data_IF_408300462836
#
_entry.id   IF_408300462836
#
_cell.length_a   1.000
_cell.length_b   1.000
_cell.length_c   1.000
_cell.angle_alpha   90.00
_cell.angle_beta   90.00
_cell.angle_gamma   90.00
#
_symmetry.space_group_name_H-M   'P 1'
#
loop_
_entity.id
_entity.type
_entity.pdbx_description
1 polymer ?
#
# COMPACT_ATOMS: atom_id res chain seq x y z
N UNK A 1 -12.51 -5.13 11.44
CA UNK A 1 -11.24 -5.06 10.52
C UNK A 1 -10.12 -4.23 10.49
N UNK A 2 -9.47 -4.53 9.93
CA UNK A 2 -7.85 -3.34 10.23
C UNK A 2 -7.76 -3.03 8.67
N UNK A 3 -7.10 -1.54 8.65
CA UNK A 3 -7.21 -0.69 7.39
C UNK A 3 -5.08 -0.09 7.46
N UNK A 4 -4.72 -0.30 6.78
CA UNK A 4 -3.47 -0.08 6.34
C UNK A 4 -2.59 1.17 5.38
N UNK A 5 -2.68 2.47 5.34
CA UNK A 5 -2.28 3.16 4.46
C UNK A 5 -0.82 3.66 4.31
N UNK A 6 -0.32 3.61 3.20
CA UNK A 6 0.70 4.43 2.86
C UNK A 6 0.53 5.47 1.72
N UNK A 7 0.90 6.67 1.90
CA UNK A 7 0.74 7.65 1.25
C UNK A 7 2.08 8.08 0.67
N UNK A 8 2.36 7.94 -0.18
CA UNK A 8 3.39 8.12 -1.03
C UNK A 8 3.43 9.38 -2.21
N UNK A 9 4.96 9.52 -1.74
CA UNK A 9 5.12 11.35 -2.99
C UNK A 9 6.20 10.73 -3.34
N UNK A 10 6.09 11.06 -4.70
CA UNK A 10 7.09 10.75 -5.62
C UNK A 10 7.35 12.24 -6.80
N UNK A 11 8.50 12.18 -7.65
CA UNK A 11 8.42 12.73 -8.87
C UNK A 11 7.68 12.64 -9.75
N UNK A 12 7.07 14.17 -10.35
CA UNK A 12 5.93 14.32 -11.46
C UNK A 12 6.50 13.09 -12.61
N UNK A 13 5.59 12.74 -13.23
CA UNK A 13 5.94 11.66 -14.16
C UNK A 13 6.41 10.21 -13.83
N UNK A 14 6.62 9.95 -12.89
CA UNK A 14 6.83 8.54 -12.52
C UNK A 14 5.71 7.93 -11.86
N UNK A 15 4.70 8.06 -12.15
CA UNK A 15 3.12 7.38 -11.54
C UNK A 15 3.34 6.25 -12.22
N UNK A 16 3.50 5.85 -13.41
CA UNK A 16 3.44 4.98 -14.12
C UNK A 16 4.20 3.68 -13.83
N UNK A 17 5.40 4.45 -13.60
CA UNK A 17 6.35 3.56 -12.64
C UNK A 17 6.20 2.57 -11.28
N UNK A 18 5.74 3.73 -10.80
CA UNK A 18 5.10 2.93 -9.19
C UNK A 18 4.08 2.43 -9.35
N UNK A 19 3.02 1.99 -10.26
CA UNK A 19 2.23 1.51 -10.80
C UNK A 19 2.50 -0.01 -11.16
N UNK A 20 3.26 -0.54 -11.80
CA UNK A 20 3.92 -1.36 -12.26
C UNK A 20 4.99 -2.03 -11.43
N UNK A 21 5.60 -1.09 -10.36
CA UNK A 21 6.03 -1.59 -9.58
C UNK A 21 4.92 -2.51 -8.29
N UNK A 22 3.68 -1.87 -8.14
CA UNK A 22 2.33 -2.68 -7.20
C UNK A 22 2.09 -3.25 -7.91
N UNK A 23 2.06 -3.53 -9.40
CA UNK A 23 1.19 -4.08 -10.11
C UNK A 23 1.83 -5.55 -10.00
N UNK A 24 3.57 -5.69 -9.80
CA UNK A 24 3.88 -6.70 -10.31
C UNK A 24 4.51 -7.75 -9.06
N UNK A 25 4.10 -7.06 -7.62
CA UNK A 25 4.26 -7.19 -6.45
C UNK A 25 3.16 -8.17 -6.15
N UNK A 26 3.60 -9.71 -6.31
CA UNK A 26 2.71 -10.87 -6.21
C UNK A 26 2.11 -11.88 -5.42
N UNK A 27 2.38 -11.61 -3.90
CA UNK A 27 2.24 -12.63 -3.17
C UNK A 27 1.42 -11.89 -1.84
N UNK A 28 1.12 -10.94 -1.51
CA UNK A 28 0.27 -10.53 -0.03
C UNK A 28 -1.07 -10.95 -0.31
N UNK A 29 -2.19 -11.18 -1.57
CA UNK A 29 -3.12 -11.69 -1.67
C UNK A 29 -2.83 -12.83 -1.01
N UNK A 30 -2.39 -14.05 -1.22
CA UNK A 30 -1.97 -15.00 -0.05
C UNK A 30 -2.00 -15.10 1.53
N UNK A 31 -1.54 -14.60 1.56
CA UNK A 31 -1.33 -13.63 3.17
C UNK A 31 -3.12 -13.90 4.30
N UNK A 32 -2.79 -14.65 5.40
CA UNK A 32 -4.18 -15.03 6.36
C UNK A 32 -4.37 -13.72 6.28
N UNK A 33 -5.69 -13.64 6.27
CA UNK A 33 -6.47 -12.61 7.04
C UNK A 33 -6.37 -11.20 6.05
N UNK A 34 -5.77 -11.50 4.84
CA UNK A 34 -5.22 -10.66 3.77
C UNK A 34 -6.67 -9.87 3.20
N UNK A 35 -7.37 -8.85 2.80
CA UNK A 35 -8.98 -8.66 2.33
C UNK A 35 -8.68 -7.75 0.99
N UNK A 36 -7.95 -6.67 0.99
CA UNK A 36 -7.76 -5.76 -0.07
C UNK A 36 -6.58 -5.30 -0.24
N UNK A 37 -6.41 -5.38 -1.72
CA UNK A 37 -5.46 -4.01 -2.00
C UNK A 37 -5.69 -3.20 -3.19
N UNK A 38 -5.54 -2.11 -2.99
CA UNK A 38 -5.87 -0.85 -3.59
C UNK A 38 -4.70 0.59 -3.66
N UNK A 39 -4.83 0.73 -5.11
CA UNK A 39 -3.28 1.84 -4.97
C UNK A 39 -4.67 3.37 -5.57
N UNK A 40 -4.19 4.28 -5.50
CA UNK A 40 -5.64 5.66 -5.29
C UNK A 40 -4.29 6.25 -5.58
N UNK A 41 -4.24 6.93 -7.14
CA UNK A 41 -3.99 8.37 -7.41
C UNK A 41 -4.13 9.44 -7.22
N UNK A 42 -4.22 10.65 -5.97
CA UNK A 42 -4.40 11.81 -6.03
C UNK A 42 -4.35 12.66 -7.01
N UNK A 43 -6.03 12.95 -7.28
CA UNK A 43 -6.04 14.19 -8.57
C UNK A 43 -5.77 15.57 -7.57
N UNK A 44 -4.75 16.19 -8.80
CA UNK A 44 -3.62 17.13 -8.10
C UNK A 44 -2.68 18.02 -9.62
N UNK A 45 -2.73 18.92 -9.09
CA UNK A 45 -1.69 19.93 -10.52
C UNK A 45 -0.49 20.58 -9.24
N UNK A 46 0.67 19.60 -9.43
CA UNK A 46 1.76 20.36 -8.39
C UNK A 46 2.85 19.59 -9.19
N UNK A 47 3.93 19.78 -8.63
CA UNK A 47 5.48 19.62 -9.03
C UNK A 47 6.02 18.30 -8.75
N UNK A 48 4.36 17.20 -8.37
CA UNK A 48 5.03 16.18 -7.72
C UNK A 48 3.66 15.22 -7.58
N UNK A 49 3.54 13.83 -7.45
CA UNK A 49 2.08 13.02 -7.22
C UNK A 49 2.11 12.67 -5.80
N UNK A 50 0.89 12.50 -5.17
CA UNK A 50 0.76 11.16 -4.21
C UNK A 50 -0.16 10.26 -4.73
N UNK A 51 0.68 9.03 -4.05
CA UNK A 51 -0.76 7.82 -4.23
C UNK A 51 -0.86 7.42 -3.01
N UNK A 52 -2.07 6.78 -2.61
CA UNK A 52 -2.27 6.16 -1.56
C UNK A 52 -2.35 4.66 -1.83
N UNK A 53 -1.88 4.09 -0.83
CA UNK A 53 -1.64 2.26 -1.18
C UNK A 53 -2.57 1.75 0.18
N UNK A 54 -3.37 1.07 0.50
CA UNK A 54 -4.44 0.84 0.56
C UNK A 54 -4.83 -0.39 0.83
N UNK A 55 -4.26 -1.21 2.27
CA UNK A 55 -4.64 -2.56 2.19
C UNK A 55 -5.84 -2.71 3.80
N UNK A 56 -6.52 -3.51 3.36
CA UNK A 56 -7.58 -4.40 4.54
C UNK A 56 -7.55 -5.22 4.66
N UNK A 57 -7.47 -5.51 6.24
CA UNK A 57 -6.94 -7.03 6.67
C UNK A 57 -8.40 -7.51 7.78
N UNK A 58 -7.96 -8.68 8.41
CA UNK A 58 -9.37 -9.41 9.10
C UNK A 58 -9.08 -8.71 10.38
N UNK A 59 -7.90 -8.60 10.78
CA UNK A 59 -7.70 -8.25 12.15
C UNK A 59 -6.15 -7.21 12.19
N UNK A 60 -5.46 -6.63 12.69
CA UNK A 60 -4.64 -6.05 13.93
C UNK A 60 -3.62 -7.38 13.20
N UNK A 61 -3.67 -8.21 14.06
CA UNK A 61 -2.68 -9.55 14.08
C UNK A 61 -2.38 -10.00 12.67
N UNK A 62 -3.53 -9.82 11.73
CA UNK A 62 -2.51 -10.79 10.55
C UNK A 62 -2.05 -9.57 9.90
N UNK A 63 -1.79 -8.26 9.80
CA UNK A 63 -1.18 -7.19 9.20
C UNK A 63 0.49 -7.50 10.24
N UNK A 64 0.33 -7.88 11.28
CA UNK A 64 1.66 -7.40 12.39
C UNK A 64 2.20 -8.77 11.22
N UNK A 65 1.08 -9.66 11.03
CA UNK A 65 2.19 -11.71 11.16
C UNK A 65 2.82 -11.26 9.68
N UNK A 66 1.82 -10.23 8.73
CA UNK A 66 2.66 -10.29 7.06
C UNK A 66 3.87 -9.39 7.35
N UNK A 67 3.71 -8.51 8.02
CA UNK A 67 5.34 -7.57 7.92
C UNK A 67 6.34 -8.53 8.77
N UNK A 68 6.00 -9.52 9.52
CA UNK A 68 7.26 -10.38 10.14
C UNK A 68 7.62 -11.49 8.45
N UNK A 69 6.84 -12.05 8.18
CA UNK A 69 7.10 -12.64 6.84
C UNK A 69 8.33 -12.49 6.25
N UNK A 70 8.67 -13.39 5.84
CA UNK A 70 9.44 -13.93 4.61
C UNK A 70 9.02 -12.70 3.42
N UNK A 71 7.96 -12.98 2.81
CA UNK A 71 7.32 -12.53 1.64
C UNK A 71 7.45 -10.89 2.04
N UNK A 72 7.11 -10.59 3.10
CA UNK A 72 6.99 -8.59 3.22
C UNK A 72 8.30 -8.54 3.02
N UNK A 73 9.27 -9.24 3.69
CA UNK A 73 10.99 -8.99 3.86
C UNK A 73 11.56 -9.10 2.44
N UNK A 74 11.43 -9.90 1.76
CA UNK A 74 11.48 -9.79 0.09
C UNK A 74 11.07 -8.90 -0.61
N UNK A 75 9.75 -8.12 -0.12
CA UNK A 75 9.23 -7.13 -1.40
C UNK A 75 9.75 -5.92 -0.68
N UNK A 76 10.28 -5.93 0.09
CA UNK A 76 10.74 -4.61 0.75
C UNK A 76 12.20 -4.63 0.56
N UNK A 77 13.17 -5.75 0.36
CA UNK A 77 14.32 -5.61 0.33
C UNK A 77 14.52 -4.68 -0.87
N UNK A 78 16.11 -4.11 -0.26
CA UNK A 78 16.87 -3.50 -1.51
C UNK A 78 16.76 -2.16 -1.23
N UNK A 79 16.80 -1.05 -2.28
CA UNK A 79 16.89 0.16 -2.01
C UNK A 79 15.40 0.79 -3.14
N UNK A 80 15.00 1.75 -2.51
CA UNK A 80 13.80 2.78 -3.07
C UNK A 80 13.94 3.08 -4.07
N UNK A 81 12.88 3.59 -5.07
CA UNK A 81 13.00 3.86 -6.13
C UNK A 81 13.37 5.31 -6.25
N UNK A 82 14.17 5.91 -6.80
CA UNK A 82 14.99 7.20 -6.72
C UNK A 82 13.90 8.02 -6.90
N UNK A 83 12.73 8.22 -7.66
CA UNK A 83 11.85 8.80 -7.37
C UNK A 83 10.77 9.23 -6.47
N UNK A 84 10.81 8.24 -5.63
CA UNK A 84 10.15 7.94 -4.05
C UNK A 84 10.92 9.64 -3.63
N UNK A 85 10.05 10.46 -2.75
CA UNK A 85 10.02 11.54 -2.41
C UNK A 85 10.09 11.34 -0.76
N UNK A 86 9.13 10.91 -0.34
CA UNK A 86 8.50 9.88 0.72
C UNK A 86 7.57 8.95 1.01
N UNK A 87 7.02 8.52 2.22
CA UNK A 87 6.25 8.13 2.59
C UNK A 87 5.62 8.12 4.17
N UNK A 88 4.48 7.98 4.52
CA UNK A 88 3.56 7.97 5.66
C UNK A 88 2.65 7.13 5.72
N UNK A 89 3.40 6.14 6.84
CA UNK A 89 2.34 4.84 7.16
C UNK A 89 0.94 5.83 8.48
N UNK A 90 -0.02 5.05 7.81
CA UNK A 90 -1.35 5.18 9.00
C UNK A 90 -1.75 3.82 9.11
N UNK A 91 -2.27 3.78 10.30
CA UNK A 91 -3.14 2.50 10.77
C UNK A 91 -4.38 2.73 11.36
N UNK A 92 -5.47 1.87 10.44
CA UNK A 92 -6.77 2.54 11.09
C UNK A 92 -7.23 1.23 11.60
N UNK A 93 -9.02 1.44 12.31
CA UNK A 93 -9.67 0.40 12.84
C UNK A 93 -10.94 0.62 11.85
N UNK A 94 -11.25 -0.38 10.88
CA UNK A 94 -12.38 0.63 10.51
C UNK A 94 -13.73 0.06 11.44
N UNK A 95 -14.27 1.38 11.55
CA UNK A 95 -15.37 1.42 12.53
C UNK A 95 -16.80 0.87 11.71
N UNK A 96 -17.21 1.56 10.49
CA UNK A 96 -17.96 1.47 9.47
C UNK A 96 -17.25 0.73 8.42
N UNK A 97 -18.43 -0.04 7.56
CA UNK A 97 -18.47 -0.43 6.29
C UNK A 97 -19.69 -1.22 5.97
N UNK A 98 -20.16 -0.35 4.87
CA UNK A 98 -21.31 -0.47 3.94
C UNK A 98 -21.06 -1.37 2.60
N UNK A 99 -21.06 -2.15 2.28
CA UNK A 99 -21.33 -2.58 1.05
C UNK A 99 -22.36 -3.28 0.26
N UNK A 100 -22.77 -2.30 -1.00
CA UNK A 100 -24.09 -2.80 -1.90
C UNK A 100 -23.30 -4.07 -2.15
N UNK A 101 -24.77 -5.25 -2.38
CA UNK A 101 -24.98 -6.24 -2.64
C UNK A 101 -25.17 -6.54 -3.60
#
# INVERSE_FOLDING_TARGET
>A
MYAVTNRIKIQKGNGDDLEEVFGSRGSVQYEPGFKSFELWSMEMEDDYEIYLVVTRWEDKSDFLNWTQSASFKESHAGPHPSYIINGELANYEVKLSIVKD
#
